data_IF_000240560035
#
_entry.id   IF_000240560035
#
_cell.length_a   1.000
_cell.length_b   1.000
_cell.length_c   1.000
_cell.angle_alpha   90.00
_cell.angle_beta   90.00
_cell.angle_gamma   90.00
#
_symmetry.space_group_name_H-M   'P 1'
#
loop_
_entity.id
_entity.type
_entity.pdbx_description
1 polymer ?
#
# COMPACT_ATOMS: atom_id res chain seq x y z
N UNK A 1 -0.12 5.90 -4.80
CA UNK A 1 0.14 4.82 -5.84
C UNK A 1 -1.12 3.93 -5.66
N UNK A 2 -1.26 3.81 -6.83
CA UNK A 2 -2.58 2.91 -7.62
C UNK A 2 -2.02 1.56 -7.42
N UNK A 3 -2.91 0.06 -6.22
CA UNK A 3 -2.72 -0.66 -6.93
C UNK A 3 -3.78 -2.02 -7.37
N UNK A 4 -3.27 -3.08 -7.89
CA UNK A 4 -4.37 -4.01 -8.16
C UNK A 4 -5.34 -4.60 -7.14
N UNK A 5 -6.21 -5.42 -8.05
CA UNK A 5 -7.21 -6.18 -6.93
C UNK A 5 -6.63 -6.52 -6.09
N UNK A 6 -5.52 -7.82 -6.44
CA UNK A 6 -4.47 -8.65 -5.79
C UNK A 6 -3.67 -7.57 -4.59
N UNK A 7 -3.23 -6.60 -4.83
CA UNK A 7 -2.52 -6.14 -3.95
C UNK A 7 -3.02 -5.13 -2.66
N UNK A 8 -4.60 -4.95 -3.22
CA UNK A 8 -5.55 -4.05 -3.09
C UNK A 8 -6.28 -4.58 -1.65
N UNK A 9 -6.43 -6.03 -2.15
CA UNK A 9 -6.80 -7.04 -1.00
C UNK A 9 -5.77 -7.38 0.40
N UNK A 10 -4.20 -7.25 -0.04
CA UNK A 10 -3.61 -7.59 0.64
C UNK A 10 -3.00 -6.16 1.49
N UNK A 11 -3.40 -5.32 1.06
CA UNK A 11 -3.00 -3.81 2.09
C UNK A 11 -4.60 -3.71 2.35
N UNK A 12 -5.58 -4.18 2.44
CA UNK A 12 -6.54 -4.79 3.73
C UNK A 12 -5.96 -5.65 4.59
N UNK A 13 -5.63 -6.43 4.40
CA UNK A 13 -5.32 -6.78 5.47
C UNK A 13 -3.87 -6.56 6.48
N UNK A 14 -3.01 -5.13 5.85
CA UNK A 14 -2.00 -4.71 6.30
C UNK A 14 -0.79 -5.43 6.17
N UNK A 15 -0.78 -6.70 5.21
CA UNK A 15 0.70 -6.95 4.88
C UNK A 15 1.35 -5.96 3.79
N UNK A 16 2.58 -6.75 4.29
CA UNK A 16 3.97 -6.20 3.35
C UNK A 16 3.63 -5.94 1.42
N UNK A 17 3.87 -4.90 0.78
CA UNK A 17 3.62 -5.38 -0.46
C UNK A 17 4.82 -5.53 -0.97
N UNK A 18 5.39 -6.52 -1.75
CA UNK A 18 6.48 -6.83 -2.86
C UNK A 18 7.28 -5.60 -4.20
N UNK A 19 6.46 -4.75 -3.46
CA UNK A 19 6.94 -3.25 -4.41
C UNK A 19 7.33 -2.07 -3.15
N UNK A 20 8.44 -1.35 -4.41
CA UNK A 20 8.29 0.15 -3.56
C UNK A 20 7.86 1.00 -4.07
N UNK A 21 8.05 1.76 -2.64
CA UNK A 21 6.98 3.30 -2.69
C UNK A 21 8.02 4.36 -3.07
N UNK A 22 7.55 5.02 -3.29
CA UNK A 22 8.77 6.69 -3.90
C UNK A 22 8.88 7.82 -2.17
N UNK A 23 8.31 7.45 -1.46
CA UNK A 23 8.10 8.54 -0.73
C UNK A 23 8.04 7.45 1.03
N UNK A 24 8.52 8.24 2.11
CA UNK A 24 8.31 7.96 3.68
C UNK A 24 6.74 6.98 3.63
N UNK A 25 6.20 8.21 3.35
CA UNK A 25 4.18 7.69 3.49
C UNK A 25 4.10 8.31 2.12
N UNK A 26 3.46 7.47 1.66
CA UNK A 26 2.72 6.64 0.58
C UNK A 26 1.30 6.23 0.50
N UNK A 27 0.39 7.11 -0.22
CA UNK A 27 -1.10 6.69 -0.08
C UNK A 27 -1.08 5.49 -0.95
N UNK A 28 -1.68 4.52 -0.68
CA UNK A 28 -1.92 3.58 -1.49
C UNK A 28 -3.63 3.52 -1.93
N UNK A 29 -3.94 3.41 -3.35
CA UNK A 29 -5.32 3.52 -3.97
C UNK A 29 -5.09 2.33 -4.47
N UNK A 30 -6.91 2.14 -4.00
CA UNK A 30 -7.57 0.97 -4.83
C UNK A 30 -7.39 1.35 -6.34
N UNK A 31 -8.13 0.55 -7.32
CA UNK A 31 -7.97 0.33 -8.58
C UNK A 31 -8.98 1.79 -9.10
N UNK A 32 -10.47 1.60 -7.98
CA UNK A 32 -11.05 3.00 -8.38
C UNK A 32 -10.61 4.28 -7.75
N UNK A 33 -9.79 4.29 -6.80
CA UNK A 33 -8.94 5.54 -6.60
C UNK A 33 -9.33 5.91 -4.96
N UNK A 34 -9.64 4.91 -4.47
CA UNK A 34 -9.94 5.12 -2.94
C UNK A 34 -8.79 4.98 -2.27
N UNK A 35 -8.50 5.64 -0.95
CA UNK A 35 -6.98 5.66 -0.42
C UNK A 35 -7.40 4.45 0.56
N UNK A 36 -6.72 3.32 0.32
CA UNK A 36 -6.81 2.48 1.33
C UNK A 36 -6.19 1.89 2.61
N UNK A 37 -4.61 3.03 2.14
CA UNK A 37 -3.39 2.65 3.56
C UNK A 37 -2.62 3.37 3.24
N UNK A 38 -1.33 4.06 4.23
CA UNK A 38 -0.35 4.45 4.13
C UNK A 38 1.11 3.43 4.25
N UNK A 39 1.87 3.61 3.24
CA UNK A 39 2.79 2.62 3.23
C UNK A 39 3.84 3.65 3.54
N UNK A 40 5.41 2.58 3.67
CA UNK A 40 6.94 3.53 3.61
C UNK A 40 7.76 2.47 2.97
N UNK A 41 8.84 2.93 2.07
CA UNK A 41 9.80 1.95 2.20
C UNK A 41 10.50 1.03 2.95
N UNK A 42 10.52 -0.26 2.38
CA UNK A 42 10.86 -1.12 3.75
C UNK A 42 11.66 -2.20 2.98
N UNK A 43 13.40 -1.97 2.22
CA UNK A 43 14.26 -2.60 2.26
C UNK A 43 14.11 -2.44 0.78
N UNK A 44 13.27 -3.59 -0.25
CA UNK A 44 12.97 -3.69 -1.39
C UNK A 44 11.37 -3.75 -1.89
N UNK A 45 10.63 -3.83 -0.69
CA UNK A 45 9.40 -3.85 -0.61
C UNK A 45 8.55 -2.21 -0.15
N UNK A 46 7.54 -2.67 0.72
CA UNK A 46 6.81 -1.91 1.39
C UNK A 46 5.80 -2.22 2.38
N UNK A 47 5.95 -1.64 3.33
CA UNK A 47 5.20 -1.90 5.07
C UNK A 47 4.15 -0.96 5.20
N UNK A 48 2.99 -1.20 5.73
CA UNK A 48 2.34 -0.13 6.10
C UNK A 48 2.14 0.31 7.32
N UNK A 49 2.17 1.88 7.45
CA UNK A 49 2.21 2.45 8.35
C UNK A 49 0.48 2.89 8.92
N UNK A 50 -0.38 3.01 8.42
CA UNK A 50 -1.96 2.41 8.50
C UNK A 50 -2.68 1.99 7.46
N UNK A 51 -3.39 0.85 7.75
CA UNK A 51 -4.22 0.46 7.44
C UNK A 51 -6.21 1.24 7.43
N UNK A 52 -6.48 2.13 6.28
CA UNK A 52 -7.69 2.62 6.81
C UNK A 52 -9.13 2.50 6.25
N UNK A 53 -8.35 0.78 5.59
CA UNK A 53 -10.42 -0.19 5.73
C UNK A 53 -9.87 -1.29 6.69
#
# INVERSE_FOLDING_TARGET
>A
VTVDLGRAADVGFGRRLDMTVPADVTGILSPAGELLALYRPDGDGAKPVAVLV
#
